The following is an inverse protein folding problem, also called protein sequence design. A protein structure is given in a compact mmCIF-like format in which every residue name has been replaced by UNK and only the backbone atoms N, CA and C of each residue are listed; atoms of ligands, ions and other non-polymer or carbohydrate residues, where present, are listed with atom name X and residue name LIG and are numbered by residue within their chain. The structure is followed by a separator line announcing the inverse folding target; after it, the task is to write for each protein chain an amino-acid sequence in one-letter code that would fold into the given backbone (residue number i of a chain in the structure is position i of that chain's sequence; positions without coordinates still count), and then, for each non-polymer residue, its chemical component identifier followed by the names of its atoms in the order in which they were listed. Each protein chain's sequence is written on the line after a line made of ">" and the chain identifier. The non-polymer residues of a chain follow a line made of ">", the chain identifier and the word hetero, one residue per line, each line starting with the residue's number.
data_IF_207773700017
#
_entry.id   IF_207773700017
#
_cell.length_a   1.000
_cell.length_b   1.000
_cell.length_c   1.000
_cell.angle_alpha   90.00
_cell.angle_beta   90.00
_cell.angle_gamma   90.00
#
_symmetry.space_group_name_H-M   'P 1'
#
loop_
_entity.id
_entity.type
_entity.pdbx_description
1 polymer ?
#
# COMPACT_ATOMS: atom_id res chain seq x y z
N UNK A 1 -3.64 -7.34 18.67
CA UNK A 1 -5.47 -8.24 18.93
C UNK A 1 -6.19 -7.47 19.85
N UNK A 2 -5.96 -7.37 20.92
CA UNK A 2 -7.21 -6.97 22.08
C UNK A 2 -7.00 -5.47 21.67
N UNK A 3 -5.81 -4.59 21.49
CA UNK A 3 -5.95 -3.39 21.24
C UNK A 3 -6.69 -2.98 19.63
N UNK A 4 -6.57 -3.35 18.89
CA UNK A 4 -7.71 -3.45 17.28
C UNK A 4 -9.49 -3.77 17.96
N UNK A 5 -9.32 -4.45 18.88
CA UNK A 5 -10.72 -4.78 18.77
C UNK A 5 -11.33 -3.43 19.72
N UNK A 6 -10.20 -3.36 20.98
CA UNK A 6 -10.31 -2.35 21.95
C UNK A 6 -11.05 -0.85 20.77
N UNK A 7 -10.30 -0.23 20.29
CA UNK A 7 -10.38 0.71 19.44
C UNK A 7 -11.64 0.44 18.17
N UNK A 8 -11.60 -0.04 17.77
CA UNK A 8 -13.05 -0.68 17.27
C UNK A 8 -14.29 -0.65 17.67
N UNK A 9 -14.02 -1.25 18.72
CA UNK A 9 -15.29 -1.15 19.43
C UNK A 9 -15.71 0.02 20.30
N UNK A 10 -14.25 1.41 20.68
CA UNK A 10 -14.59 2.57 20.96
C UNK A 10 -15.56 3.51 19.81
N UNK A 11 -14.90 3.53 18.36
CA UNK A 11 -14.68 3.71 17.23
C UNK A 11 -16.50 4.04 16.63
N UNK A 12 -17.06 2.62 17.23
CA UNK A 12 -18.49 2.18 16.99
C UNK A 12 -19.27 2.86 18.16
N UNK A 13 -18.67 3.27 19.01
CA UNK A 13 -19.22 3.86 20.70
C UNK A 13 -19.40 5.49 20.12
N UNK A 14 -18.54 5.66 19.60
CA UNK A 14 -18.64 7.20 19.19
C UNK A 14 -18.58 7.43 17.62
N UNK A 15 -19.28 6.70 17.17
CA UNK A 15 -20.08 5.97 15.39
C UNK A 15 -21.02 7.49 15.01
N UNK A 16 -21.67 7.40 15.69
CA UNK A 16 -23.08 8.29 15.46
C UNK A 16 -22.56 10.25 15.45
N UNK A 17 -22.02 10.30 16.36
CA UNK A 17 -20.94 11.59 16.68
C UNK A 17 -20.14 11.95 15.48
N UNK A 18 -19.48 10.97 15.22
CA UNK A 18 -18.38 11.41 14.05
C UNK A 18 -19.01 11.63 12.99
N UNK A 19 -20.27 10.66 12.60
CA UNK A 19 -20.85 10.79 11.24
C UNK A 19 -22.20 12.20 11.27
N UNK A 20 -22.56 12.54 12.95
CA UNK A 20 -22.84 13.87 12.41
C UNK A 20 -22.12 15.27 11.66
N UNK A 21 -21.04 15.40 12.33
CA UNK A 21 -20.03 16.13 12.41
C UNK A 21 -19.60 16.00 10.57
N UNK A 22 -19.33 15.24 9.95
CA UNK A 22 -19.19 14.56 8.75
C UNK A 22 -20.35 15.24 7.59
N UNK A 23 -21.58 14.65 8.56
CA UNK A 23 -23.07 15.16 7.40
C UNK A 23 -22.73 16.56 7.48
N UNK A 24 -22.39 17.42 8.61
CA UNK A 24 -22.26 18.36 8.62
C UNK A 24 -21.67 19.61 8.14
N UNK A 25 -20.61 18.77 7.43
CA UNK A 25 -19.32 19.40 6.79
C UNK A 25 -19.41 19.21 4.87
N UNK A 26 -20.28 17.78 5.16
CA UNK A 26 -20.55 17.42 3.14
C UNK A 26 -21.44 18.34 2.81
N UNK A 27 -22.89 19.03 4.25
CA UNK A 27 -23.99 19.67 3.28
C UNK A 27 -22.74 21.35 3.41
N UNK A 28 -22.38 21.59 4.37
CA UNK A 28 -22.13 22.95 4.12
C UNK A 28 -20.98 23.03 3.12
N UNK A 29 -20.32 22.07 3.04
CA UNK A 29 -19.40 22.40 1.71
C UNK A 29 -19.25 22.27 0.50
N UNK A 30 -21.25 21.17 0.39
CA UNK A 30 -21.78 21.12 -0.62
C UNK A 30 -21.19 19.99 -1.28
N UNK A 31 -20.49 18.87 -0.87
CA UNK A 31 -19.75 17.89 -1.60
C UNK A 31 -21.54 17.33 -2.23
N UNK A 32 -20.72 16.67 -3.91
CA UNK A 32 -21.93 15.92 -4.42
C UNK A 32 -21.34 14.55 -4.64
N UNK A 33 -20.38 14.43 -4.24
CA UNK A 33 -19.78 12.66 -4.33
C UNK A 33 -18.02 12.77 -3.23
N UNK A 34 -18.34 11.42 -3.06
CA UNK A 34 -17.58 11.16 -1.91
C UNK A 34 -16.80 9.72 -2.14
N UNK A 35 -15.17 9.85 -2.75
CA UNK A 35 -14.58 8.60 -3.24
C UNK A 35 -13.98 8.39 -1.90
N UNK A 36 -14.06 7.19 -1.04
CA UNK A 36 -13.48 6.19 0.11
C UNK A 36 -12.38 5.61 -0.46
N UNK A 37 -11.22 6.00 -0.19
CA UNK A 37 -10.37 4.40 0.29
C UNK A 37 -10.49 3.69 1.31
N UNK A 38 -11.73 3.26 1.44
CA UNK A 38 -12.55 2.41 2.18
C UNK A 38 -12.95 2.57 3.81
N UNK A 39 -12.80 3.79 4.36
CA UNK A 39 -13.65 3.98 5.35
C UNK A 39 -15.00 3.84 5.48
N UNK A 40 -15.31 3.09 6.13
CA UNK A 40 -17.34 2.67 6.16
C UNK A 40 -17.91 3.88 6.95
N UNK A 41 -17.29 4.57 8.14
CA UNK A 41 -18.13 5.63 8.39
C UNK A 41 -18.31 6.66 7.21
N UNK A 42 -17.50 6.94 6.43
CA UNK A 42 -17.58 8.05 5.23
C UNK A 42 -19.34 7.67 4.10
N UNK A 43 -19.19 5.99 4.13
CA UNK A 43 -20.55 5.78 3.47
C UNK A 43 -21.81 5.86 4.42
N UNK A 44 -21.63 5.87 5.48
CA UNK A 44 -22.87 6.20 6.29
C UNK A 44 -23.06 7.45 6.47
N UNK A 45 -22.02 8.77 6.43
CA UNK A 45 -22.37 10.47 6.52
C UNK A 45 -23.11 10.60 5.18
N UNK A 46 -22.41 9.38 4.35
CA UNK A 46 -22.60 9.49 2.23
C UNK A 46 -24.17 9.73 2.81
N UNK A 47 -24.62 8.38 2.93
CA UNK A 47 -25.89 8.04 3.20
C UNK A 47 -27.14 8.83 4.07
N UNK A 48 -26.72 9.99 4.95
CA UNK A 48 -27.48 10.95 5.41
C UNK A 48 -27.36 11.84 5.48
N UNK A 49 -26.27 12.27 4.31
CA UNK A 49 -26.51 13.79 4.03
C UNK A 49 -26.95 13.33 2.12
N UNK A 50 -26.94 12.53 1.85
CA UNK A 50 -27.79 11.67 0.41
C UNK A 50 -26.29 12.40 -0.50
N UNK A 51 -25.33 12.35 -0.48
CA UNK A 51 -24.21 12.12 -1.39
C UNK A 51 -23.55 10.85 -1.36
N UNK A 52 -23.73 10.65 -2.73
CA UNK A 52 -23.49 9.29 -3.57
C UNK A 52 -21.85 8.95 -2.93
N UNK A 53 -21.36 7.88 -2.97
CA UNK A 53 -20.50 7.12 -2.40
C UNK A 53 -19.45 6.28 -3.73
N UNK A 54 -18.62 6.52 -3.81
CA UNK A 54 -17.56 6.15 -4.79
C UNK A 54 -16.63 5.08 -4.02
N UNK A 55 -16.53 3.69 -3.71
CA UNK A 55 -15.16 3.28 -3.22
C UNK A 55 -14.25 2.31 -4.02
N UNK A 56 -12.78 2.86 -3.90
CA UNK A 56 -11.96 1.96 -4.64
C UNK A 56 -10.47 1.88 -4.18
N UNK A 57 -10.79 0.52 -3.74
CA UNK A 57 -9.63 -0.38 -3.33
C UNK A 57 -9.00 -1.97 -3.59
N UNK A 58 -8.39 -2.07 -3.16
CA UNK A 58 -7.97 -3.85 -3.26
C UNK A 58 -8.91 -4.75 -1.89
N UNK A 59 -8.95 -4.49 -1.10
CA UNK A 59 -9.64 -5.09 0.10
C UNK A 59 -10.86 -3.92 0.47
N UNK A 60 -11.33 -4.68 1.58
CA UNK A 60 -12.46 -4.08 2.42
C UNK A 60 -11.96 -4.44 4.00
N UNK A 61 -12.21 -3.31 4.58
CA UNK A 61 -12.40 -3.63 6.31
C UNK A 61 -12.90 -4.90 7.08
N UNK A 62 -14.08 -5.20 6.61
CA UNK A 62 -14.38 -6.39 6.54
C UNK A 62 -13.63 -7.37 6.89
N UNK A 63 -12.74 -7.60 5.53
CA UNK A 63 -12.18 -8.95 4.95
C UNK A 63 -10.96 -9.13 6.19
N UNK A 64 -10.42 -7.50 6.45
CA UNK A 64 -9.72 -7.41 7.63
C UNK A 64 -10.22 -8.24 8.95
N UNK A 65 -11.00 -7.42 9.42
CA UNK A 65 -11.54 -7.61 10.43
C UNK A 65 -12.15 -9.39 11.13
N UNK A 66 -12.61 -9.77 10.01
CA UNK A 66 -13.61 -11.01 10.32
C UNK A 66 -12.10 -12.14 10.07
N UNK A 67 -10.90 -11.85 9.54
CA UNK A 67 -9.87 -12.48 10.29
C UNK A 67 -9.10 -12.86 11.19
N UNK A 68 -8.72 -11.20 11.65
CA UNK A 68 -8.38 -10.52 12.86
C UNK A 68 -9.61 -10.75 13.80
N UNK A 69 -10.68 -11.26 13.75
CA UNK A 69 -11.62 -11.02 14.90
C UNK A 69 -12.62 -12.59 14.76
N UNK A 70 -11.59 -13.90 13.93
CA UNK A 70 -12.05 -14.64 13.89
C UNK A 70 -12.53 -15.65 14.80
N UNK A 71 -13.79 -16.13 15.23
CA UNK A 71 -14.00 -16.81 16.44
C UNK A 71 -14.76 -15.98 18.01
N UNK A 72 -14.52 -14.58 17.58
CA UNK A 72 -14.84 -13.68 18.96
C UNK A 72 -16.63 -13.66 18.48
N UNK A 73 -17.31 -13.89 19.15
CA UNK A 73 -18.87 -13.67 18.45
C UNK A 73 -19.28 -12.46 19.07
N UNK A 74 -18.44 -11.58 20.14
CA UNK A 74 -18.81 -9.83 20.55
C UNK A 74 -19.00 -9.11 19.62
N UNK A 75 -18.13 -9.50 18.98
CA UNK A 75 -17.72 -8.77 17.24
C UNK A 75 -18.56 -8.62 16.36
N UNK A 76 -18.95 -10.10 16.50
CA UNK A 76 -20.24 -10.00 15.36
C UNK A 76 -21.20 -8.85 14.87
N UNK A 77 -21.70 -8.14 16.13
CA UNK A 77 -22.58 -7.21 15.53
C UNK A 77 -22.12 -6.03 14.78
N UNK A 78 -20.84 -6.10 15.09
CA UNK A 78 -19.52 -4.50 14.36
C UNK A 78 -19.32 -4.72 13.35
N UNK A 79 -19.02 -6.60 13.35
CA UNK A 79 -18.99 -6.74 12.03
C UNK A 79 -20.26 -6.88 10.62
N UNK A 80 -21.38 -7.24 11.60
CA UNK A 80 -22.87 -7.14 10.65
C UNK A 80 -22.84 -5.28 10.37
N UNK A 81 -22.44 -4.39 10.93
CA UNK A 81 -22.83 -3.03 10.68
C UNK A 81 -22.39 -2.50 9.47
N UNK A 82 -20.34 -2.92 9.78
CA UNK A 82 -19.39 -2.69 9.00
C UNK A 82 -20.31 -2.96 7.51
N UNK A 83 -20.87 -4.30 7.53
CA UNK A 83 -20.92 -5.16 6.36
C UNK A 83 -22.53 -4.84 5.87
N UNK A 84 -23.21 -4.42 6.46
CA UNK A 84 -24.73 -3.12 6.31
C UNK A 84 -24.12 -1.74 5.44
N UNK A 85 -23.13 -1.14 6.00
CA UNK A 85 -22.78 -0.09 5.56
C UNK A 85 -21.87 -0.46 3.86
N UNK A 86 -21.49 -1.04 3.65
CA UNK A 86 -20.74 -1.72 2.45
C UNK A 86 -21.77 -1.90 1.64
N UNK A 87 -22.69 -2.29 1.89
CA UNK A 87 -23.75 -2.91 1.05
C UNK A 87 -24.34 -1.69 0.72
N UNK A 88 -24.39 -0.32 1.00
CA UNK A 88 -25.03 0.71 0.56
C UNK A 88 -24.03 1.74 -0.60
N UNK A 89 -23.41 1.35 -0.64
CA UNK A 89 -22.26 1.78 -1.50
C UNK A 89 -22.43 1.70 -2.64
N UNK A 90 -22.20 2.88 -3.32
CA UNK A 90 -23.00 3.04 -5.14
C UNK A 90 -22.62 2.27 -6.03
N UNK A 91 -21.21 2.41 -6.26
CA UNK A 91 -20.13 1.82 -6.92
C UNK A 91 -19.19 1.60 -6.35
N UNK A 92 -18.17 0.41 -6.20
CA UNK A 92 -16.85 0.07 -6.20
C UNK A 92 -16.01 -0.25 -7.32
N UNK A 93 -15.00 0.19 -7.50
CA UNK A 93 -13.67 -0.21 -8.51
C UNK A 93 -12.75 -0.69 -7.53
N UNK A 94 -12.74 -2.44 -7.98
CA UNK A 94 -11.68 -2.86 -7.58
C UNK A 94 -10.51 -3.23 -8.11
N UNK A 95 -9.53 -2.76 -7.49
CA UNK A 95 -7.92 -2.74 -7.64
C UNK A 95 -7.52 -3.72 -7.88
N UNK A 96 -6.42 -4.26 -9.13
CA UNK A 96 -5.61 -5.22 -9.26
C UNK A 96 -4.59 -5.75 -7.80
N UNK A 97 -4.12 -7.14 -7.71
CA UNK A 97 -3.69 -7.03 -6.60
C UNK A 97 -4.87 -6.99 -4.96
N UNK A 98 -6.19 -7.86 -5.78
CA UNK A 98 -7.34 -8.13 -5.04
C UNK A 98 -7.58 -9.55 -5.13
N UNK A 99 -8.61 -10.14 -4.29
CA UNK A 99 -9.49 -11.16 -4.63
C UNK A 99 -10.77 -11.03 -4.09
N UNK A 100 -11.83 -12.02 -5.19
CA UNK A 100 -12.87 -11.59 -4.82
C UNK A 100 -13.06 -11.23 -3.24
N UNK A 101 -12.96 -12.20 -2.84
CA UNK A 101 -13.12 -12.08 -1.20
C UNK A 101 -12.21 -10.88 -0.78
N UNK A 102 -11.78 -10.11 -0.48
CA UNK A 102 -10.98 -8.88 -0.38
C UNK A 102 -11.99 -7.84 -0.17
N UNK A 103 -12.62 -7.46 -1.25
CA UNK A 103 -13.73 -6.62 -1.93
C UNK A 103 -15.12 -7.74 -1.76
N UNK A 104 -15.46 -8.28 -0.85
CA UNK A 104 -16.09 -9.30 -1.54
C UNK A 104 -17.74 -8.46 -0.36
N UNK A 105 -17.91 -7.40 0.03
CA UNK A 105 -18.50 -6.46 0.77
C UNK A 105 -19.65 -6.04 0.04
N UNK A 106 -19.09 -5.58 -1.15
CA UNK A 106 -19.85 -4.68 -2.11
C UNK A 106 -20.87 -5.29 -3.06
N UNK A 107 -22.30 -4.75 -3.38
CA UNK A 107 -22.71 -4.87 -4.30
C UNK A 107 -22.68 -5.24 -5.71
N UNK A 108 -21.81 -3.76 -6.07
CA UNK A 108 -21.53 -3.53 -7.73
C UNK A 108 -20.11 -2.81 -7.59
N UNK A 109 -19.95 -3.73 -8.41
CA UNK A 109 -18.27 -4.44 -8.26
C UNK A 109 -17.74 -3.70 -9.84
N UNK A 110 -17.05 -3.08 -10.56
CA UNK A 110 -16.22 -3.19 -11.12
C UNK A 110 -14.50 -3.28 -11.41
N UNK A 111 -13.71 -4.20 -12.02
CA UNK A 111 -12.52 -4.40 -12.39
C UNK A 111 -12.03 -3.06 -12.87
N UNK A 112 -10.76 -2.54 -11.83
CA UNK A 112 -10.07 -1.41 -13.21
C UNK A 112 -8.87 -1.83 -13.07
N UNK A 113 -8.14 -1.59 -13.70
CA UNK A 113 -6.31 -1.32 -13.90
C UNK A 113 -5.43 -0.59 -12.55
N UNK A 114 -4.52 -0.55 -12.59
CA UNK A 114 -3.58 -0.34 -11.48
C UNK A 114 -3.43 1.03 -11.35
N UNK A 115 -3.71 1.13 -10.48
CA UNK A 115 -3.71 2.37 -9.68
C UNK A 115 -2.50 2.27 -8.54
N UNK A 116 -1.54 3.63 -9.33
CA UNK A 116 -0.59 4.07 -8.50
C UNK A 116 -0.45 5.64 -9.04
N UNK A 117 0.97 6.31 -7.52
CA UNK A 117 1.10 7.55 -7.96
C UNK A 117 1.74 7.76 -9.00
N UNK A 118 1.63 9.07 -9.75
CA UNK A 118 1.96 9.03 -10.84
C UNK A 118 3.29 10.58 -10.49
N UNK A 119 4.34 10.34 -10.22
CA UNK A 119 5.33 11.26 -10.15
C UNK A 119 5.49 11.99 -12.21
N UNK A 120 6.10 13.32 -12.26
CA UNK A 120 6.76 13.80 -12.99
C UNK A 120 8.04 13.40 -13.40
N UNK A 121 7.33 12.78 -14.91
CA UNK A 121 9.33 12.14 -14.96
C UNK A 121 10.25 13.75 -15.47
N UNK A 122 11.56 12.76 -14.54
CA UNK A 122 12.73 13.59 -14.38
C UNK A 122 13.56 12.43 -14.47
N UNK A 123 13.95 12.75 -15.88
CA UNK A 123 15.32 11.63 -15.97
C UNK A 123 16.69 11.97 -14.56
N UNK A 124 16.64 13.70 -14.70
CA UNK A 124 17.77 14.02 -13.90
C UNK A 124 17.55 13.90 -12.59
N UNK A 125 16.71 13.76 -12.43
CA UNK A 125 16.61 13.81 -11.04
C UNK A 125 17.41 12.47 -10.10
N UNK A 126 18.11 11.77 -10.20
CA UNK A 126 19.45 11.28 -9.61
C UNK A 126 20.32 12.15 -9.29
N UNK A 127 20.63 13.13 -9.99
CA UNK A 127 22.23 14.23 -10.61
C UNK A 127 21.78 15.20 -9.53
N UNK A 128 20.10 16.15 -9.98
CA UNK A 128 19.47 16.74 -8.88
C UNK A 128 19.77 16.57 -7.57
N UNK A 129 19.30 15.12 -6.81
CA UNK A 129 19.46 14.89 -5.49
C UNK A 129 21.00 14.26 -5.11
N UNK A 130 22.32 15.01 -6.21
CA UNK A 130 23.50 14.28 -5.89
C UNK A 130 23.63 12.89 -5.74
N UNK A 131 22.93 11.89 -6.89
CA UNK A 131 23.11 11.18 -6.76
C UNK A 131 24.05 10.21 -7.94
N UNK A 132 24.78 9.48 -8.04
CA UNK A 132 25.65 9.02 -9.18
C UNK A 132 24.45 8.53 -9.82
N UNK A 133 24.55 9.15 -11.19
CA UNK A 133 23.22 8.52 -12.07
C UNK A 133 23.63 7.34 -13.15
N UNK A 134 25.09 7.08 -13.05
CA UNK A 134 25.51 5.65 -13.66
C UNK A 134 25.57 4.75 -12.96
N UNK A 135 25.34 4.82 -11.44
CA UNK A 135 25.03 3.91 -10.95
C UNK A 135 23.87 3.26 -10.47
N UNK A 136 23.83 1.85 -10.11
CA UNK A 136 21.91 1.26 -9.37
C UNK A 136 21.15 2.25 -8.72
N UNK A 137 20.44 2.32 -8.51
CA UNK A 137 19.59 2.95 -7.34
C UNK A 137 18.50 2.17 -6.37
N UNK A 138 19.11 1.70 -5.45
CA UNK A 138 18.01 0.68 -4.50
C UNK A 138 17.37 1.51 -3.68
N UNK A 139 16.11 1.94 -3.74
CA UNK A 139 14.71 2.06 -2.79
C UNK A 139 14.18 1.76 -1.69
N UNK A 140 14.54 1.65 -0.71
CA UNK A 140 14.36 0.94 0.84
C UNK A 140 13.64 1.51 1.75
N UNK A 141 12.33 1.39 1.51
CA UNK A 141 11.23 2.08 2.46
C UNK A 141 10.19 0.88 3.19
N UNK A 142 9.95 1.04 4.19
CA UNK A 142 8.57 0.16 5.08
C UNK A 142 7.89 0.40 5.42
N UNK A 143 7.39 1.98 5.07
CA UNK A 143 6.20 2.56 5.27
C UNK A 143 6.08 3.05 6.86
N UNK A 144 5.13 3.63 7.47
CA UNK A 144 4.90 3.74 9.01
C UNK A 144 4.68 2.75 9.75
N UNK A 145 3.92 1.68 9.79
CA UNK A 145 3.52 0.33 10.48
C UNK A 145 4.63 -0.18 10.49
N UNK A 146 5.28 -1.47 11.89
CA UNK A 146 6.03 -1.94 12.03
C UNK A 146 7.32 -1.64 11.46
N UNK A 147 8.01 -2.37 13.14
CA UNK A 147 9.33 -1.94 12.58
C UNK A 147 10.08 -3.46 11.62
N UNK A 148 10.41 -2.98 10.45
CA UNK A 148 11.48 -4.21 10.09
C UNK A 148 12.72 -3.89 10.55
N UNK A 149 13.37 -5.40 11.03
CA UNK A 149 14.71 -5.76 11.52
C UNK A 149 15.52 -5.30 9.75
N UNK A 150 16.27 -4.60 9.46
CA UNK A 150 17.24 -4.50 8.37
C UNK A 150 18.28 -3.95 9.51
N UNK A 151 19.23 -4.27 8.89
CA UNK A 151 21.13 -3.61 9.58
C UNK A 151 21.38 -3.09 7.70
N UNK A 152 20.88 -1.33 7.82
CA UNK A 152 21.32 -0.60 6.48
C UNK A 152 22.69 -0.88 6.53
N UNK A 153 23.73 -0.37 7.28
CA UNK A 153 25.10 -0.60 6.81
C UNK A 153 25.33 -1.93 6.21
N UNK A 154 24.72 -3.35 6.00
CA UNK A 154 25.33 -4.50 5.63
C UNK A 154 24.31 -4.76 4.24
N UNK A 155 23.45 -3.91 3.82
CA UNK A 155 22.67 -3.66 3.09
C UNK A 155 23.47 -3.03 1.81
N UNK A 156 23.82 -1.23 2.60
CA UNK A 156 25.24 -0.31 1.79
C UNK A 156 26.12 -1.20 1.39
N UNK A 157 26.83 -2.09 2.03
CA UNK A 157 28.22 -2.64 1.98
C UNK A 157 28.51 -3.60 1.11
N UNK A 158 26.70 -4.26 0.61
CA UNK A 158 26.11 -5.37 0.16
C UNK A 158 26.31 -4.96 -1.77
N UNK A 159 25.92 -3.86 -2.03
CA UNK A 159 25.15 -3.31 -2.86
C UNK A 159 26.10 -2.28 -3.78
N UNK A 160 26.35 -2.37 -5.17
CA UNK A 160 27.28 -2.03 -5.70
C UNK A 160 26.04 -0.69 -6.37
N UNK A 161 25.72 0.41 -5.61
CA UNK A 161 25.17 1.36 -6.25
C UNK A 161 24.81 2.56 -4.85
N UNK A 162 23.87 3.33 -5.32
CA UNK A 162 23.00 3.96 -4.20
C UNK A 162 21.91 3.43 -3.21
N UNK A 163 22.08 3.49 -1.82
CA UNK A 163 21.00 2.88 -1.20
C UNK A 163 20.06 4.23 -0.67
N UNK A 164 19.07 4.36 -1.63
CA UNK A 164 18.19 5.52 -0.73
C UNK A 164 17.45 5.17 0.39
N UNK A 165 17.23 5.46 1.48
CA UNK A 165 16.34 4.75 2.42
C UNK A 165 15.68 5.92 3.23
N UNK A 166 14.25 5.49 3.51
CA UNK A 166 13.28 6.49 4.66
C UNK A 166 13.83 6.11 6.32
N UNK A 167 14.85 5.36 6.65
CA UNK A 167 14.86 4.51 7.90
C UNK A 167 16.21 5.67 8.36
N UNK A 168 15.54 5.49 10.18
CA UNK A 168 16.31 6.35 10.43
C UNK A 168 17.44 5.51 11.25
N UNK A 169 18.17 5.41 10.60
CA UNK A 169 19.66 4.22 10.62
C UNK A 169 20.69 5.09 9.49
N UNK A 170 22.27 5.15 10.25
CA UNK A 170 22.70 5.33 9.61
C UNK A 170 23.52 4.25 8.59
N UNK A 171 23.91 4.28 7.50
CA UNK A 171 24.11 3.63 6.22
C UNK A 171 26.13 3.66 6.30
N UNK A 172 26.02 3.11 4.96
CA UNK A 172 27.69 3.36 4.27
C UNK A 172 27.63 4.61 3.52
N UNK A 173 28.63 4.79 3.32
CA UNK A 173 29.33 6.11 2.03
C UNK A 173 28.33 6.16 1.21
N UNK A 174 27.49 5.14 0.61
CA UNK A 174 26.84 5.32 -0.58
C UNK A 174 25.33 5.59 -0.02
N UNK A 175 24.74 5.90 0.95
CA UNK A 175 23.41 5.81 1.71
C UNK A 175 22.91 7.22 1.48
N UNK A 176 21.76 7.53 0.77
CA UNK A 176 20.77 8.67 0.80
C UNK A 176 19.93 8.62 1.86
N UNK A 177 19.65 9.93 2.61
CA UNK A 177 18.53 9.43 3.02
C UNK A 177 17.62 10.05 2.39
N UNK A 178 16.35 9.45 2.55
CA UNK A 178 15.31 10.27 2.02
C UNK A 178 14.55 11.42 3.28
N UNK A 179 14.10 12.14 3.14
CA UNK A 179 13.44 12.88 3.67
C UNK A 179 11.90 13.35 3.28
N UNK A 180 10.59 13.90 4.53
CA UNK A 180 9.68 13.68 4.25
C UNK A 180 9.33 14.82 2.89
N UNK A 181 10.01 15.86 2.88
CA UNK A 181 10.18 16.78 1.58
C UNK A 181 10.69 16.13 0.05
N UNK A 182 10.91 14.82 0.10
CA UNK A 182 11.10 13.97 -1.14
C UNK A 182 10.09 13.54 -1.82
N UNK A 183 10.26 13.60 -3.27
CA UNK A 183 9.17 12.83 -3.84
C UNK A 183 9.39 11.79 -3.70
N UNK A 184 8.81 10.65 -3.18
CA UNK A 184 9.20 9.35 -2.90
C UNK A 184 8.78 8.70 -4.05
N UNK A 185 7.70 8.76 -5.02
CA UNK A 185 7.17 8.57 -6.20
C UNK A 185 8.20 8.56 -6.89
N UNK A 186 8.67 9.91 -7.52
CA UNK A 186 9.81 10.38 -8.10
C UNK A 186 11.05 9.35 -8.07
N UNK A 187 11.47 9.14 -7.05
CA UNK A 187 12.55 8.36 -6.68
C UNK A 187 12.22 7.12 -7.12
N UNK A 188 10.91 6.36 -6.63
CA UNK A 188 11.08 4.78 -7.37
C UNK A 188 10.95 4.88 -8.76
N UNK A 189 10.54 6.31 -9.36
CA UNK A 189 10.13 6.07 -10.92
C UNK A 189 11.79 5.85 -12.02
N UNK A 190 12.74 6.21 -10.90
CA UNK A 190 14.10 6.45 -11.56
C UNK A 190 14.55 5.28 -10.91
N UNK A 191 14.87 4.25 -9.93
CA UNK A 191 15.22 3.41 -8.71
C UNK A 191 14.99 2.27 -10.11
N UNK A 192 16.54 1.30 -9.35
CA UNK A 192 16.03 -0.16 -9.97
C UNK A 192 15.69 -1.09 -9.47
N UNK A 193 15.87 -0.83 -8.01
CA UNK A 193 15.23 -1.82 -7.10
C UNK A 193 14.14 -1.18 -6.23
N UNK A 194 13.23 -1.75 -5.50
CA UNK A 194 12.13 -1.65 -4.32
C UNK A 194 12.11 -2.34 -3.53
N UNK A 195 13.36 -1.97 -2.49
CA UNK A 195 12.50 -3.19 -1.30
C UNK A 195 12.10 -2.70 -0.17
N UNK A 196 10.97 -3.34 -0.15
CA UNK A 196 9.70 -2.99 0.71
C UNK A 196 9.22 -4.31 1.94
N UNK A 197 7.69 -3.80 2.21
CA UNK A 197 6.81 -4.60 2.48
C UNK A 197 5.82 -4.51 2.06
N UNK A 198 5.06 -6.05 2.07
CA UNK A 198 3.79 -5.76 1.06
C UNK A 198 2.81 -5.18 1.56
N UNK A 199 2.13 -4.00 0.61
CA UNK A 199 1.81 -2.75 0.12
C UNK A 199 0.63 -2.58 -0.99
N UNK A 200 -0.33 -2.22 -1.25
CA UNK A 200 -0.58 -2.39 -2.26
C UNK A 200 -0.20 -0.89 -3.40
N UNK A 201 0.18 0.54 -2.22
CA UNK A 201 1.13 1.49 -3.20
C UNK A 201 2.43 1.02 -3.30
N UNK A 202 2.86 0.40 -2.78
CA UNK A 202 4.43 0.05 -3.34
C UNK A 202 4.27 -0.77 -4.34
N UNK A 203 3.86 -1.76 -3.75
CA UNK A 203 3.93 -2.77 -5.21
C UNK A 203 3.31 -2.35 -6.22
N UNK A 204 2.31 -1.72 -6.59
CA UNK A 204 1.73 -0.76 -7.85
C UNK A 204 3.02 0.02 -8.83
N UNK A 205 3.23 0.76 -7.67
CA UNK A 205 4.49 1.54 -7.92
C UNK A 205 5.94 1.02 -8.46
N UNK A 206 6.17 0.40 -8.19
CA UNK A 206 7.44 -0.96 -8.31
C UNK A 206 6.63 -1.54 -9.55
N UNK A 207 6.16 -2.22 -10.05
CA UNK A 207 5.10 -2.64 -10.96
C UNK A 207 4.95 -1.76 -12.19
N UNK A 208 4.16 -0.45 -12.12
CA UNK A 208 3.98 0.55 -12.90
C UNK A 208 5.07 0.93 -13.47
N UNK A 209 6.57 1.41 -13.01
CA UNK A 209 7.87 1.34 -13.54
C UNK A 209 8.59 0.50 -13.56
N UNK A 210 7.88 -0.86 -13.85
CA UNK A 210 8.73 -1.76 -14.02
C UNK A 210 9.96 -2.59 -13.10
N UNK A 211 10.16 -1.79 -11.89
CA UNK A 211 11.31 -2.03 -11.12
C UNK A 211 11.42 -3.23 -10.35
N UNK A 212 12.69 -3.82 -10.16
CA UNK A 212 12.54 -4.96 -9.17
C UNK A 212 12.13 -5.31 -7.93
N UNK A 213 10.98 -5.86 -7.56
CA UNK A 213 10.62 -6.17 -6.50
C UNK A 213 11.30 -6.73 -5.21
N UNK A 214 11.81 -6.12 -4.02
CA UNK A 214 12.05 -7.40 -3.13
C UNK A 214 11.49 -6.92 -1.95
N UNK A 215 10.43 -8.06 -1.52
CA UNK A 215 9.40 -8.01 -0.47
C UNK A 215 9.97 -8.78 0.51
N UNK A 216 9.45 -8.23 1.95
CA UNK A 216 9.45 -9.34 3.19
C UNK A 216 8.31 -8.93 3.84
N UNK A 217 7.22 -10.15 3.60
CA UNK A 217 5.99 -10.41 4.28
C UNK A 217 6.21 -10.23 6.03
N UNK A 218 5.20 -9.76 6.67
CA UNK A 218 5.18 -9.94 7.69
C UNK A 218 4.15 -10.91 8.16
N UNK A 219 4.06 -11.12 9.39
CA UNK A 219 3.41 -12.43 9.98
C UNK A 219 2.11 -12.04 10.52
N UNK A 220 1.02 -12.89 9.97
CA UNK A 220 -0.47 -12.14 10.03
C UNK A 220 -1.08 -11.57 10.09
N UNK A 221 -0.94 -10.43 8.19
CA UNK A 221 -1.53 -9.25 7.94
C UNK A 221 -2.36 -9.95 7.29
N UNK A 222 -3.45 -9.79 6.66
CA UNK A 222 -4.39 -10.80 6.26
C UNK A 222 -4.53 -10.44 4.19
N UNK A 223 -4.20 -8.73 4.41
CA UNK A 223 -4.06 -8.05 3.12
C UNK A 223 -2.91 -8.80 2.42
N UNK A 224 -1.65 -9.01 2.81
CA UNK A 224 -0.40 -9.39 2.13
C UNK A 224 -0.63 -10.53 1.53
N UNK A 225 -1.05 -11.92 2.55
CA UNK A 225 -1.40 -12.76 1.64
C UNK A 225 -2.19 -13.12 -0.18
N UNK A 226 -3.01 -11.58 -0.16
CA UNK A 226 -3.58 -11.63 -1.21
C UNK A 226 -2.41 -10.31 -2.39
N UNK A 227 -1.88 -9.44 -1.41
CA UNK A 227 -1.04 -8.67 -2.81
C UNK A 227 0.14 -10.05 -2.86
N UNK A 228 0.49 -10.61 -2.47
CA UNK A 228 1.50 -11.51 -2.68
C UNK A 228 1.11 -12.44 -3.69
N UNK A 229 -0.24 -13.12 -3.73
CA UNK A 229 -0.58 -13.90 -4.72
C UNK A 229 -1.10 -12.91 -5.84
N UNK A 230 -1.19 -12.09 -5.29
CA UNK A 230 -1.40 -10.56 -6.71
C UNK A 230 -0.39 -10.95 -7.93
N UNK A 231 0.67 -10.48 -7.32
CA UNK A 231 2.09 -10.27 -7.73
C UNK A 231 2.98 -11.73 -8.42
N UNK A 232 2.48 -13.06 -8.46
CA UNK A 232 2.47 -14.16 -8.70
C UNK A 232 3.14 -14.34 -10.14
N UNK A 233 2.67 -13.56 -10.98
CA UNK A 233 3.25 -13.58 -12.45
C UNK A 233 3.92 -12.27 -12.63
N UNK A 234 4.43 -11.26 -12.01
CA UNK A 234 5.31 -10.07 -11.76
C UNK A 234 6.83 -10.87 -11.89
N UNK A 235 7.61 -10.83 -13.23
CA UNK A 235 8.52 -11.70 -13.26
C UNK A 235 9.99 -10.90 -12.13
N UNK A 236 10.02 -9.81 -12.00
CA UNK A 236 11.08 -9.23 -11.34
C UNK A 236 10.42 -8.61 -9.98
N UNK A 237 10.45 -10.06 -9.11
CA UNK A 237 10.09 -9.98 -7.86
C UNK A 237 11.05 -10.83 -7.14
N UNK A 238 11.96 -11.07 -5.60
CA UNK A 238 11.92 -11.51 -4.83
C UNK A 238 11.90 -11.31 -3.41
N UNK A 239 11.10 -12.84 -3.08
CA UNK A 239 10.23 -12.69 -1.77
C UNK A 239 11.80 -12.65 -0.70
N UNK A 240 12.15 -12.21 0.59
CA UNK A 240 12.53 -12.56 1.58
C UNK A 240 11.62 -13.19 3.10
N UNK A 241 11.83 -14.04 3.48
CA UNK A 241 11.52 -14.33 4.83
C UNK A 241 11.94 -13.03 5.82
N UNK A 242 10.39 -12.53 6.48
CA UNK A 242 10.79 -11.87 7.94
C UNK A 242 11.87 -11.96 8.53
N UNK A 243 11.84 -13.08 8.81
CA UNK A 243 12.92 -13.83 10.13
C UNK A 243 14.13 -13.98 9.72
N UNK A 244 14.50 -13.65 8.12
CA UNK A 244 15.75 -13.79 7.25
C UNK A 244 16.22 -12.39 6.95
N UNK A 245 15.42 -11.39 7.26
CA UNK A 245 15.48 -9.46 6.81
C UNK A 245 16.69 -9.21 6.89
N UNK A 246 16.82 -9.33 8.74
CA UNK A 246 18.02 -8.79 9.28
C UNK A 246 19.25 -9.80 9.19
N UNK A 247 19.14 -11.13 8.80
CA UNK A 247 20.37 -11.83 8.29
C UNK A 247 20.37 -12.13 7.11
N UNK A 248 19.91 -10.91 6.32
CA UNK A 248 20.01 -11.45 4.71
C UNK A 248 21.33 -11.81 4.49
N UNK A 249 21.67 -12.40 3.59
CA UNK A 249 23.29 -12.55 2.42
C UNK A 249 23.08 -11.33 1.12
N UNK A 250 23.08 -10.13 1.30
CA UNK A 250 22.51 -9.21 0.57
C UNK A 250 23.37 -9.58 -0.88
N UNK A 251 24.92 -9.68 -0.72
CA UNK A 251 25.33 -10.11 -2.11
C UNK A 251 24.99 -11.24 -2.53
N UNK A 252 24.21 -12.49 -1.87
CA UNK A 252 23.51 -13.61 -2.75
C UNK A 252 22.36 -12.74 -3.06
N UNK A 253 21.84 -12.44 -2.69
CA UNK A 253 20.32 -11.76 -3.07
C UNK A 253 20.57 -10.74 -4.61
N UNK A 254 21.36 -9.57 -4.50
CA UNK A 254 21.91 -9.26 -5.67
C UNK A 254 22.20 -9.75 -6.55
N UNK A 255 23.16 -11.18 -6.68
CA UNK A 255 23.43 -11.71 -7.49
C UNK A 255 22.70 -12.40 -8.18
N UNK A 256 21.38 -13.34 -8.04
CA UNK A 256 20.29 -13.47 -8.29
C UNK A 256 19.52 -12.60 -8.70
N UNK A 257 19.52 -10.79 -8.86
CA UNK A 257 19.11 -10.06 -9.25
C UNK A 257 19.34 -9.67 -11.11
N UNK A 258 20.50 -9.84 -10.52
CA UNK A 258 21.50 -9.30 -11.47
C UNK A 258 21.44 -9.79 -12.73
N UNK A 259 20.82 -10.89 -13.10
CA UNK A 259 20.48 -12.36 -14.20
C UNK A 259 19.05 -12.01 -14.34
N UNK A 260 18.38 -11.81 -14.03
CA UNK A 260 16.82 -11.29 -14.08
C UNK A 260 16.51 -10.13 -15.06
N UNK A 261 15.58 -10.83 -16.25
CA UNK A 261 15.34 -8.95 -16.90
C UNK A 261 14.66 -8.23 -16.00
N UNK A 262 14.56 -6.81 -16.41
CA UNK A 262 13.59 -5.97 -16.06
C UNK A 262 12.28 -5.98 -16.84
N UNK A 263 11.16 -5.68 -15.93
CA UNK A 263 9.91 -6.25 -16.12
C UNK A 263 9.62 -4.61 -16.80
N UNK A 264 8.48 -5.45 -17.89
CA UNK A 264 8.00 -4.43 -18.69
C UNK A 264 7.09 -3.08 -17.63
N UNK A 265 7.31 -2.18 -17.60
CA UNK A 265 5.80 -1.06 -17.51
C UNK A 265 4.77 -1.67 -17.77
N UNK A 266 4.29 -1.21 -16.98
CA UNK A 266 2.34 -1.16 -16.74
C UNK A 266 1.64 0.33 -16.87
N UNK A 267 0.70 0.14 -17.83
CA UNK A 267 -0.03 1.25 -17.64
C UNK A 267 -0.75 1.71 -16.51
N UNK A 268 -1.22 3.03 -16.09
CA UNK A 268 -1.83 3.12 -14.81
C UNK A 268 -2.92 3.66 -15.34
N UNK A 269 -4.07 2.73 -14.74
CA UNK A 269 -5.78 2.85 -15.15
C UNK A 269 -6.18 4.18 -14.17
N UNK A 270 -5.50 5.48 -14.06
CA UNK A 270 -5.92 6.92 -13.11
C UNK A 270 -6.99 7.52 -13.99
N UNK A 271 -6.86 7.62 -15.46
CA UNK A 271 -7.76 7.97 -15.95
C UNK A 271 -9.08 7.21 -16.48
N UNK A 272 -8.76 6.46 -16.87
CA UNK A 272 -9.95 5.32 -16.51
C UNK A 272 -10.70 5.10 -15.66
N UNK A 273 -10.51 5.63 -14.28
CA UNK A 273 -11.10 5.22 -13.48
C UNK A 273 -12.55 7.15 -13.12
N UNK A 274 -11.10 7.75 -13.44
CA UNK A 274 -11.73 9.32 -13.92
C UNK A 274 -12.90 9.28 -14.65
N UNK A 275 -13.12 8.63 -15.86
CA UNK A 275 -13.93 9.04 -17.11
C UNK A 275 -15.48 8.16 -16.51
#
# INVERSE_FOLDING_TARGET
>A
LEATRTALLDLMGRRLEIVEEEVDFLRREKIDLIIADIPWLSVEAGTYADVPVLAISNFDWLFIYERVFHGLKDMRPVLNTIFGLYQRVDHAFRLPLSSPQSMGSFRKIEKTGLLARKSKPNPDLKKDIGIDSEKPLLVCSFGGAGEMEIELKKLCAAFDGTVASTLDQTGGSNHFRVSQDDDFSALISVADILLTKPGYGSFAEAIQNGKHLIFSPRTNYPEEDVLIRGIASYPAKTELPHLLLSKAEWKSVFGTIRDQKPAKKVPNANAAIAS
#
